data_IF_081513901812
#
_entry.id   IF_081513901812
#
_cell.length_a   1.000
_cell.length_b   1.000
_cell.length_c   1.000
_cell.angle_alpha   90.00
_cell.angle_beta   90.00
_cell.angle_gamma   90.00
#
_symmetry.space_group_name_H-M   'P 1'
#
loop_
_entity.id
_entity.type
_entity.pdbx_description
1 polymer ?
#
# COMPACT_ATOMS: atom_id res chain seq x y z
N UNK A 1 4.36 -69.85 -17.52
CA UNK A 1 2.92 -69.38 -16.61
C UNK A 1 3.44 -68.29 -15.75
N UNK A 2 2.87 -66.83 -15.18
CA UNK A 2 3.22 -65.90 -14.67
C UNK A 2 3.81 -65.21 -15.13
N UNK A 3 2.78 -64.34 -16.06
CA UNK A 3 2.90 -62.75 -16.52
C UNK A 3 2.41 -61.94 -16.05
N UNK A 4 3.25 -60.99 -15.51
CA UNK A 4 3.34 -59.75 -14.54
C UNK A 4 3.26 -58.38 -15.19
N UNK A 5 2.42 -58.44 -15.59
CA UNK A 5 2.28 -57.09 -16.45
C UNK A 5 2.43 -55.85 -15.23
N UNK A 6 3.66 -55.51 -14.84
CA UNK A 6 3.35 -54.16 -14.55
C UNK A 6 3.51 -53.36 -15.78
N UNK A 7 2.49 -52.72 -15.70
CA UNK A 7 1.93 -51.58 -16.42
C UNK A 7 2.04 -50.02 -15.78
N UNK A 8 3.64 -50.27 -15.83
CA UNK A 8 3.56 -48.52 -15.13
C UNK A 8 3.28 -47.38 -16.06
N UNK A 9 2.04 -47.41 -15.77
CA UNK A 9 1.52 -46.07 -16.32
C UNK A 9 2.20 -44.73 -15.68
N UNK A 10 3.41 -44.38 -17.05
CA UNK A 10 3.75 -43.37 -17.16
C UNK A 10 2.44 -42.03 -17.34
N UNK A 11 2.09 -41.86 -16.43
CA UNK A 11 0.88 -40.78 -15.90
C UNK A 11 1.89 -39.61 -16.30
N UNK A 12 1.50 -39.05 -17.40
CA UNK A 12 1.59 -37.56 -17.76
C UNK A 12 1.64 -36.39 -16.94
N UNK A 13 2.92 -36.51 -16.00
CA UNK A 13 2.85 -35.83 -14.99
C UNK A 13 2.62 -33.94 -15.70
N UNK A 14 2.24 -33.28 -15.67
CA UNK A 14 1.82 -32.15 -16.08
C UNK A 14 3.26 -31.44 -16.60
N UNK A 15 3.53 -31.34 -17.84
CA UNK A 15 4.81 -30.33 -17.77
C UNK A 15 5.28 -29.20 -17.33
N UNK A 16 5.83 -28.72 -16.62
CA UNK A 16 6.63 -27.83 -15.54
C UNK A 16 6.45 -26.44 -16.49
N UNK A 17 6.04 -26.04 -17.82
CA UNK A 17 5.69 -25.26 -18.43
C UNK A 17 4.29 -24.27 -18.14
N UNK A 18 3.13 -25.54 -17.53
CA UNK A 18 2.27 -24.62 -17.58
C UNK A 18 1.76 -23.58 -16.45
N UNK A 19 2.88 -23.59 -15.31
CA UNK A 19 2.74 -22.88 -14.55
C UNK A 19 3.61 -21.31 -14.48
N UNK A 20 3.96 -21.54 -15.50
CA UNK A 20 5.42 -20.33 -15.51
C UNK A 20 4.33 -18.91 -15.59
N UNK A 21 2.88 -18.75 -15.85
CA UNK A 21 2.34 -17.06 -15.92
C UNK A 21 1.93 -16.87 -14.27
N UNK A 22 1.66 -18.04 -13.65
CA UNK A 22 1.51 -17.41 -12.72
C UNK A 22 2.80 -16.98 -11.47
N UNK A 23 3.90 -17.84 -12.14
CA UNK A 23 4.97 -17.17 -11.05
C UNK A 23 5.51 -16.55 -11.52
N UNK A 24 5.49 -16.21 -12.54
CA UNK A 24 6.37 -15.05 -13.06
C UNK A 24 5.61 -13.51 -12.82
N UNK A 25 4.32 -13.86 -12.56
CA UNK A 25 2.91 -13.05 -12.28
C UNK A 25 2.85 -12.18 -10.68
N UNK A 26 3.61 -13.35 -9.97
CA UNK A 26 3.49 -13.42 -8.49
C UNK A 26 4.93 -12.77 -8.19
N UNK A 27 6.12 -13.05 -8.90
CA UNK A 27 7.50 -12.47 -8.82
C UNK A 27 7.10 -11.01 -9.36
N UNK A 28 6.47 -10.38 -10.11
CA UNK A 28 6.30 -9.00 -10.64
C UNK A 28 5.65 -8.02 -9.82
N UNK A 29 4.33 -9.22 -9.20
CA UNK A 29 3.53 -8.06 -8.34
C UNK A 29 4.30 -8.04 -6.63
N UNK A 30 4.69 -9.34 -6.41
CA UNK A 30 5.39 -8.99 -5.40
C UNK A 30 6.71 -8.40 -4.74
N UNK A 31 7.56 -8.13 -6.39
CA UNK A 31 8.30 -7.46 -6.54
C UNK A 31 8.03 -5.85 -6.69
N UNK A 32 6.71 -5.41 -7.31
CA UNK A 32 6.33 -3.71 -7.36
C UNK A 32 5.97 -3.30 -5.99
N UNK A 33 5.20 -4.60 -5.23
CA UNK A 33 4.67 -4.00 -3.69
C UNK A 33 5.54 -4.11 -2.86
N UNK A 34 6.94 -4.74 -3.10
CA UNK A 34 8.22 -4.78 -1.91
C UNK A 34 8.58 -3.21 -2.41
N UNK A 35 8.90 -2.65 -3.92
CA UNK A 35 9.95 -1.47 -4.51
C UNK A 35 8.61 -0.32 -4.09
N UNK A 36 7.05 -0.88 -3.77
CA UNK A 36 6.75 0.34 -3.21
C UNK A 36 7.23 0.51 -1.76
N UNK A 37 6.96 -0.78 -1.36
CA UNK A 37 7.12 -0.49 0.59
C UNK A 37 8.90 0.19 1.01
N UNK A 38 9.62 -0.33 -0.22
CA UNK A 38 11.16 0.56 0.01
C UNK A 38 11.10 2.12 -0.13
N UNK A 39 10.31 2.27 -1.49
CA UNK A 39 10.22 3.81 -1.46
C UNK A 39 9.68 4.62 -0.49
N UNK A 40 8.71 4.20 -0.27
CA UNK A 40 7.67 4.90 1.05
C UNK A 40 8.81 4.86 2.44
N UNK A 41 9.89 4.00 2.91
CA UNK A 41 10.88 3.38 3.87
C UNK A 41 11.61 4.70 3.68
N UNK A 42 12.46 4.58 2.30
CA UNK A 42 13.41 5.52 1.99
C UNK A 42 12.80 7.27 2.46
N UNK A 43 11.69 7.58 1.81
CA UNK A 43 11.18 9.09 2.22
C UNK A 43 10.95 9.15 3.43
N UNK A 44 10.48 8.03 4.28
CA UNK A 44 10.31 8.34 5.94
C UNK A 44 11.86 8.38 6.52
N UNK A 45 12.66 7.51 6.04
CA UNK A 45 14.06 8.13 6.68
C UNK A 45 14.54 9.03 5.95
N UNK A 46 14.20 9.86 4.58
CA UNK A 46 14.89 11.24 4.53
C UNK A 46 14.58 12.68 4.96
N UNK A 47 13.06 12.66 4.82
CA UNK A 47 11.70 13.67 5.23
C UNK A 47 11.02 13.77 6.38
N UNK A 48 11.34 12.12 7.37
CA UNK A 48 11.04 12.01 8.58
C UNK A 48 8.96 12.00 8.63
N UNK A 49 8.58 12.69 7.39
CA UNK A 49 6.88 12.54 7.55
C UNK A 49 6.27 11.68 5.47
N UNK A 50 5.49 11.59 5.23
CA UNK A 50 4.81 10.70 4.41
C UNK A 50 3.79 11.94 4.03
N UNK A 51 3.85 12.13 2.86
CA UNK A 51 2.66 13.31 2.19
C UNK A 51 1.47 12.28 1.57
N UNK A 52 0.90 11.56 3.03
CA UNK A 52 -0.02 10.75 2.62
C UNK A 52 -1.61 11.89 2.89
N UNK A 53 -2.59 11.86 1.98
CA UNK A 53 -3.86 12.80 2.47
C UNK A 53 -4.86 12.35 2.98
N UNK A 54 -4.46 11.27 3.93
CA UNK A 54 -5.12 10.81 5.10
C UNK A 54 -4.68 11.19 6.51
N UNK A 55 -5.41 11.67 7.49
CA UNK A 55 -5.49 11.31 8.47
C UNK A 55 -4.32 10.65 9.21
N UNK A 56 -4.25 9.58 8.82
CA UNK A 56 -3.33 8.20 8.96
C UNK A 56 -1.97 8.78 9.12
N UNK A 57 -1.30 10.15 7.93
CA UNK A 57 -0.60 10.29 8.32
C UNK A 57 0.41 10.87 9.31
N UNK A 58 -0.19 11.22 10.31
CA UNK A 58 -0.12 12.08 11.62
C UNK A 58 0.39 11.56 12.57
N UNK A 59 0.04 9.86 12.39
CA UNK A 59 1.04 9.41 13.35
C UNK A 59 2.38 8.17 12.60
N UNK A 60 3.31 8.44 13.10
CA UNK A 60 4.71 7.81 12.85
C UNK A 60 3.93 5.65 12.74
N UNK A 61 3.83 5.60 13.70
CA UNK A 61 3.46 4.62 14.27
C UNK A 61 2.41 4.08 13.01
N UNK A 62 1.29 4.39 12.30
CA UNK A 62 0.49 4.19 11.65
C UNK A 62 1.09 4.31 10.44
N UNK A 63 2.47 4.75 9.72
CA UNK A 63 2.52 4.97 8.63
C UNK A 63 3.79 3.72 8.68
N UNK A 64 4.35 3.50 10.08
CA UNK A 64 5.39 2.18 9.90
C UNK A 64 4.79 0.88 9.81
N UNK A 65 3.61 0.95 10.53
CA UNK A 65 2.70 -0.70 10.47
C UNK A 65 2.20 -0.67 8.89
N UNK A 66 1.74 0.66 8.13
CA UNK A 66 1.58 0.56 6.77
C UNK A 66 2.67 0.22 5.70
N UNK A 67 3.63 0.14 6.22
CA UNK A 67 5.35 -0.01 5.15
C UNK A 67 5.65 -1.35 5.68
N UNK A 68 5.32 -1.67 7.07
CA UNK A 68 5.31 -3.24 6.96
C UNK A 68 4.28 -4.29 6.82
N UNK A 69 3.39 -3.93 6.90
CA UNK A 69 2.05 -4.88 5.95
C UNK A 69 2.28 -5.01 4.65
N UNK A 70 2.97 -3.87 3.76
CA UNK A 70 3.34 -3.98 2.20
C UNK A 70 4.86 -4.56 2.17
N UNK A 71 5.43 -4.54 2.69
CA UNK A 71 6.66 -5.15 3.00
C UNK A 71 6.47 -6.89 3.22
N UNK A 72 5.41 -7.22 4.33
CA UNK A 72 5.37 -8.63 4.70
C UNK A 72 4.55 -8.91 3.40
N UNK A 73 3.53 -8.54 2.86
CA UNK A 73 3.14 -8.63 1.78
C UNK A 73 3.21 -9.68 0.49
N UNK A 74 4.89 -7.90 0.01
CA UNK A 74 5.89 -8.59 -0.67
C UNK A 74 6.36 -9.91 -0.84
N UNK A 75 7.05 -9.84 0.37
CA UNK A 75 7.62 -11.19 0.82
C UNK A 75 7.28 -12.22 0.77
N UNK A 76 5.99 -12.04 1.46
CA UNK A 76 4.98 -13.51 1.14
C UNK A 76 4.49 -13.94 0.44
N UNK A 77 4.31 -12.87 -0.85
CA UNK A 77 4.03 -13.33 -2.18
C UNK A 77 5.21 -13.83 -3.25
N UNK A 78 6.30 -13.65 -2.85
CA UNK A 78 7.83 -13.55 -3.58
C UNK A 78 8.02 -15.45 -3.06
N UNK A 79 7.87 -15.60 -1.77
CA UNK A 79 8.20 -16.68 -0.93
C UNK A 79 7.50 -17.83 -1.40
N UNK A 80 6.02 -17.49 -2.19
CA UNK A 80 5.30 -18.87 -2.61
C UNK A 80 4.53 -19.71 -1.17
N UNK A 81 4.51 -19.11 0.02
CA UNK A 81 4.54 -19.75 0.85
C UNK A 81 2.91 -19.51 1.08
N UNK A 82 2.21 -20.84 1.23
CA UNK A 82 0.60 -20.42 1.67
C UNK A 82 -0.43 -19.70 0.11
N UNK A 83 0.25 -20.17 -0.57
CA UNK A 83 -0.21 -19.16 -2.14
C UNK A 83 -1.43 -18.61 -2.02
N UNK A 84 -2.33 -19.62 -1.65
CA UNK A 84 -3.82 -19.10 -1.97
C UNK A 84 -4.60 -17.99 -0.94
N UNK A 85 -3.26 -17.77 0.22
CA UNK A 85 -4.25 -17.02 1.25
C UNK A 85 -2.90 -15.27 0.98
N UNK A 86 -2.17 -15.53 0.36
CA UNK A 86 -1.15 -14.40 0.15
C UNK A 86 -1.70 -13.98 -1.31
N UNK A 87 -2.49 -14.43 -2.23
CA UNK A 87 -3.05 -14.09 -3.29
C UNK A 87 -4.02 -13.69 -2.91
N UNK A 88 -5.55 -13.86 -1.79
CA UNK A 88 -6.27 -13.25 -1.77
C UNK A 88 -5.92 -12.29 -0.86
N UNK A 89 -4.94 -11.59 -0.21
CA UNK A 89 -4.43 -10.57 0.79
C UNK A 89 -4.16 -10.00 -0.16
N UNK A 90 -2.92 -10.29 -0.82
CA UNK A 90 -3.08 -9.04 -2.61
C UNK A 90 -3.87 -8.45 -3.01
N UNK A 91 -5.08 -9.30 -3.61
CA UNK A 91 -6.47 -9.10 -4.09
C UNK A 91 -6.95 -8.12 -3.24
N UNK A 92 -7.37 -8.46 -1.96
CA UNK A 92 -8.28 -7.30 -1.15
C UNK A 92 -7.23 -6.14 -0.81
N UNK A 93 -5.87 -6.18 -0.80
CA UNK A 93 -4.91 -4.99 -0.45
C UNK A 93 -4.81 -4.00 -1.77
N UNK A 94 -5.34 -4.64 -3.15
CA UNK A 94 -5.05 -3.77 -4.55
C UNK A 94 -6.38 -2.79 -4.46
N UNK A 95 -7.47 -3.96 -3.83
CA UNK A 95 -9.02 -3.63 -4.21
C UNK A 95 -9.31 -2.44 -3.04
N UNK A 96 -8.65 -2.46 -2.17
CA UNK A 96 -8.69 -1.31 -0.77
C UNK A 96 -8.05 0.22 -1.76
N UNK A 97 -6.96 -0.11 -2.18
CA UNK A 97 -6.12 0.66 -3.21
C UNK A 97 -6.86 1.38 -4.04
N UNK A 98 -7.00 0.40 -5.03
CA UNK A 98 -8.43 0.74 -5.76
C UNK A 98 -9.52 2.30 -5.54
N UNK A 99 -10.04 1.53 -4.69
CA UNK A 99 -11.31 2.04 -3.56
C UNK A 99 -10.76 3.59 -3.41
N UNK A 100 -9.58 3.65 -2.87
CA UNK A 100 -9.04 4.49 -2.08
C UNK A 100 -8.01 5.91 -3.33
N UNK A 101 -7.64 5.11 -4.66
CA UNK A 101 -7.82 6.29 -5.44
C UNK A 101 -8.29 6.28 -6.38
N UNK A 102 -9.87 5.75 -6.18
CA UNK A 102 -10.47 6.00 -7.07
C UNK A 102 -11.61 7.87 -6.30
N UNK A 103 -11.62 7.31 -5.02
CA UNK A 103 -12.09 8.01 -3.87
C UNK A 103 -11.23 9.31 -3.85
N UNK A 104 -9.91 9.60 -4.04
CA UNK A 104 -8.89 10.28 -4.22
C UNK A 104 -9.17 11.20 -5.30
N UNK A 105 -9.41 10.47 -6.54
CA UNK A 105 -9.96 11.01 -7.97
C UNK A 105 -10.88 11.86 -8.01
N UNK A 106 -12.22 11.39 -7.38
CA UNK A 106 -13.54 12.03 -7.32
C UNK A 106 -13.54 13.22 -6.41
N UNK A 107 -12.82 13.25 -4.88
CA UNK A 107 -12.55 14.42 -4.48
C UNK A 107 -11.85 15.77 -5.08
N UNK A 108 -11.02 15.25 -6.12
CA UNK A 108 -10.31 16.53 -7.20
C UNK A 108 -8.64 16.07 -6.05
N UNK A 109 -8.18 15.31 -5.16
CA UNK A 109 -6.74 15.24 -4.45
C UNK A 109 -6.06 15.26 -5.63
N UNK A 110 -4.76 16.17 -5.63
CA UNK A 110 -3.17 16.54 -6.23
C UNK A 110 -2.77 15.09 -6.73
N UNK A 111 -2.72 14.59 -6.16
CA UNK A 111 -1.92 12.87 -5.63
C UNK A 111 -2.48 11.95 -4.41
N UNK A 112 -2.15 10.80 -5.24
CA UNK A 112 -2.46 9.36 -4.13
C UNK A 112 -1.51 9.29 -3.05
N UNK A 113 -0.36 9.63 -2.89
CA UNK A 113 0.58 9.67 -1.80
C UNK A 113 1.22 7.84 -1.71
N UNK A 114 0.37 6.74 -2.61
CA UNK A 114 0.93 6.46 -2.45
C UNK A 114 2.43 5.32 -2.69
N UNK A 115 3.11 6.39 -3.68
CA UNK A 115 4.15 5.90 -3.49
C UNK A 115 5.38 6.62 -2.97
N UNK A 116 4.76 7.05 -1.91
CA UNK A 116 5.54 8.36 -0.93
C UNK A 116 5.93 9.56 -1.85
N UNK A 117 6.83 10.03 -2.38
CA UNK A 117 7.42 11.39 -2.47
C UNK A 117 7.16 11.62 -3.90
N UNK A 118 6.60 10.70 -4.77
CA UNK A 118 6.01 10.36 -6.35
C UNK A 118 4.99 10.88 -5.95
N UNK A 119 4.26 12.25 -6.46
CA UNK A 119 3.08 12.91 -6.79
C UNK A 119 2.60 12.18 -8.35
N UNK A 120 1.82 11.12 -8.01
CA UNK A 120 0.91 10.54 -9.26
C UNK A 120 -0.61 11.03 -8.92
N UNK A 121 -0.86 11.40 -10.20
CA UNK A 121 -2.58 11.50 -10.12
C UNK A 121 -3.52 10.56 -9.78
N UNK A 122 -4.22 10.69 -8.96
CA UNK A 122 -4.94 9.30 -8.42
C UNK A 122 -5.52 8.49 -9.76
N UNK A 123 -6.21 9.12 -10.87
CA UNK A 123 -6.81 8.20 -11.76
C UNK A 123 -6.01 7.30 -11.97
N UNK A 124 -4.51 7.74 -12.54
CA UNK A 124 -3.45 6.65 -13.04
C UNK A 124 -3.29 5.64 -12.23
N UNK A 125 -3.06 5.93 -10.45
CA UNK A 125 -3.08 4.80 -9.51
C UNK A 125 -4.30 4.00 -9.57
N UNK A 126 -5.66 4.32 -9.97
CA UNK A 126 -6.48 3.54 -9.81
C UNK A 126 -6.68 2.56 -10.88
N UNK A 127 -5.98 3.27 -12.15
CA UNK A 127 -5.87 2.14 -13.33
C UNK A 127 -5.23 1.38 -12.98
N UNK A 128 -4.14 1.46 -12.76
CA UNK A 128 -2.85 0.17 -12.18
C UNK A 128 -3.30 -1.01 -11.48
N UNK A 129 -4.56 -0.09 -10.06
CA UNK A 129 -4.84 -1.13 -8.60
C UNK A 129 -5.51 -2.10 -9.66
N UNK A 130 -6.91 -1.50 -10.66
CA UNK A 130 -7.68 -2.48 -11.31
C UNK A 130 -7.28 -3.03 -12.35
N UNK A 131 -5.55 -3.16 -12.88
CA UNK A 131 -5.19 -3.49 -13.96
C UNK A 131 -4.83 -4.82 -12.77
N UNK A 132 -4.02 -4.29 -11.66
CA UNK A 132 -3.21 -5.23 -10.91
C UNK A 132 -4.78 -6.73 -10.34
N UNK A 133 -6.20 -6.14 -9.82
CA UNK A 133 -6.92 -6.48 -9.45
C UNK A 133 -7.40 -7.89 -10.85
N UNK A 134 -7.40 -7.21 -11.95
CA UNK A 134 -8.32 -8.21 -12.92
C UNK A 134 -7.12 -9.22 -13.80
N UNK A 135 -5.56 -8.47 -13.42
CA UNK A 135 -4.84 -9.48 -13.96
C UNK A 135 -4.61 -10.70 -12.66
N UNK A 136 -4.39 -10.53 -11.37
CA UNK A 136 -4.91 -11.30 -10.21
C UNK A 136 -6.10 -12.18 -10.53
N UNK A 137 -6.89 -11.55 -10.74
CA UNK A 137 -8.48 -12.48 -10.58
C UNK A 137 -8.36 -13.25 -12.06
N UNK A 138 -7.78 -13.01 -13.00
CA UNK A 138 -7.70 -13.85 -14.19
C UNK A 138 -6.52 -15.07 -13.95
N UNK A 139 -5.52 -14.73 -13.09
CA UNK A 139 -4.53 -16.32 -12.86
C UNK A 139 -4.74 -16.40 -11.53
N UNK A 140 -5.66 -16.80 -11.48
CA UNK A 140 -5.80 -17.63 -9.61
C UNK A 140 -5.46 -18.39 -9.72
N UNK A 141 -3.98 -19.07 -8.76
CA UNK A 141 -3.44 -20.16 -8.29
C UNK A 141 -4.62 -21.30 -8.25
N UNK A 142 -4.76 -22.03 -9.44
CA UNK A 142 -5.02 -23.60 -9.19
C UNK A 142 -4.33 -24.19 -8.61
N UNK A 143 -4.58 -24.70 -8.00
CA UNK A 143 -3.70 -26.13 -6.65
C UNK A 143 -2.54 -25.92 -7.02
N UNK A 144 -1.82 -25.28 -6.57
CA UNK A 144 -0.45 -25.36 -6.81
C UNK A 144 0.08 -26.81 -6.28
N UNK A 145 0.80 -27.61 -6.90
CA UNK A 145 1.39 -28.50 -6.40
C UNK A 145 2.61 -28.22 -5.58
N UNK A 146 2.32 -27.67 -4.53
CA UNK A 146 4.00 -27.52 -3.83
C UNK A 146 4.53 -29.10 -3.20
N UNK A 147 5.01 -29.65 -4.19
CA UNK A 147 5.73 -30.70 -4.21
C UNK A 147 7.42 -29.53 -4.36
N UNK A 148 7.61 -29.03 -3.26
CA UNK A 148 8.96 -29.21 -2.50
C UNK A 148 9.32 -30.74 -2.74
N UNK A 149 10.53 -30.72 -3.31
CA UNK A 149 11.58 -31.92 -3.09
C UNK A 149 11.31 -31.98 -1.81
N UNK A 150 10.17 -33.24 -1.35
CA UNK A 150 10.22 -33.53 0.16
C UNK A 150 11.62 -34.18 0.70
N UNK A 151 12.29 -33.45 1.20
CA UNK A 151 13.20 -34.38 1.66
C UNK A 151 12.60 -35.17 3.16
N UNK A 152 12.75 -36.14 2.23
CA UNK A 152 12.49 -37.64 3.39
C UNK A 152 11.14 -38.05 4.25
N UNK A 153 10.63 -39.39 4.31
CA UNK A 153 9.56 -38.88 4.95
C UNK A 153 9.94 -39.15 6.18
N UNK A 154 9.79 -37.77 7.27
CA UNK A 154 9.63 -37.98 8.29
C UNK A 154 8.21 -38.01 8.90
N UNK A 155 7.56 -38.91 8.99
CA UNK A 155 6.28 -39.03 9.73
C UNK A 155 5.85 -37.86 10.49
N UNK A 156 4.96 -37.09 10.35
CA UNK A 156 4.18 -35.95 11.03
C UNK A 156 3.04 -34.86 10.51
N UNK A 157 2.02 -35.67 10.39
CA UNK A 157 0.57 -34.77 10.30
C UNK A 157 0.71 -32.66 9.60
N UNK A 158 0.49 -33.28 8.96
CA UNK A 158 0.22 -31.38 7.98
C UNK A 158 -1.26 -31.11 8.28
N UNK A 159 -1.28 -30.54 9.24
CA UNK A 159 -2.22 -29.92 9.53
C UNK A 159 -1.80 -28.34 10.15
N UNK A 160 -0.90 -27.72 9.72
CA UNK A 160 -0.51 -26.55 10.54
C UNK A 160 -0.28 -25.18 9.62
N UNK A 161 -0.48 -25.35 8.20
CA UNK A 161 -0.23 -24.27 7.59
C UNK A 161 -1.47 -22.81 7.57
N UNK A 162 -2.46 -22.97 7.44
CA UNK A 162 -3.64 -22.43 7.67
C UNK A 162 -3.77 -21.74 9.37
N UNK A 163 -3.82 -22.38 10.17
CA UNK A 163 -3.69 -22.08 11.31
C UNK A 163 -2.83 -20.70 11.70
N UNK A 164 -1.97 -21.24 10.98
CA UNK A 164 -0.17 -19.92 11.16
C UNK A 164 -0.43 -18.62 10.10
N UNK A 165 -0.75 -18.91 9.34
CA UNK A 165 -1.38 -17.33 8.38
C UNK A 165 -2.32 -16.51 8.83
N UNK A 166 -3.89 -17.29 9.41
CA UNK A 166 -4.25 -16.36 10.36
C UNK A 166 -4.03 -15.62 11.22
N UNK A 167 -2.95 -15.90 12.36
CA UNK A 167 -2.59 -15.21 13.11
C UNK A 167 -1.61 -13.99 12.75
N UNK A 168 -0.98 -14.19 11.54
CA UNK A 168 -0.12 -12.92 11.12
C UNK A 168 -0.90 -12.66 10.04
N UNK A 169 -2.37 -12.34 9.04
CA UNK A 169 -3.26 -11.34 8.57
C UNK A 169 -3.93 -10.95 9.94
N UNK A 170 -4.36 -11.65 10.89
CA UNK A 170 -4.70 -10.72 11.84
C UNK A 170 -3.71 -9.84 12.97
N UNK A 171 -2.53 -10.54 12.98
CA UNK A 171 -1.77 -9.10 13.81
C UNK A 171 -1.42 -8.19 12.67
N UNK A 172 -1.65 -8.14 11.57
CA UNK A 172 -1.31 -7.34 10.23
C UNK A 172 -2.69 -6.17 9.90
N UNK A 173 -3.64 -7.42 10.25
CA UNK A 173 -4.64 -6.12 10.30
C UNK A 173 -5.64 -5.63 11.34
N UNK A 174 -4.84 -6.53 12.89
CA UNK A 174 -5.05 -5.63 14.42
C UNK A 174 -4.81 -4.23 14.82
N UNK A 175 -3.74 -3.57 14.00
CA UNK A 175 -3.47 -2.27 14.22
C UNK A 175 -4.74 -1.40 13.62
N UNK A 176 -5.14 -2.20 12.20
CA UNK A 176 -5.81 -1.45 11.52
C UNK A 176 -7.59 -1.35 11.95
N UNK A 177 -7.80 -2.47 12.62
CA UNK A 177 -9.22 -2.72 13.12
C UNK A 177 -9.81 -1.28 13.86
N UNK A 178 -9.12 -1.37 14.99
CA UNK A 178 -9.37 0.24 16.08
C UNK A 178 -9.46 1.13 15.02
N UNK A 179 -8.74 1.54 14.06
CA UNK A 179 -8.51 3.07 13.65
C UNK A 179 -9.60 2.39 12.23
N UNK A 180 -10.23 2.16 12.23
CA UNK A 180 -11.71 1.74 11.08
C UNK A 180 -12.56 3.28 11.69
N UNK A 181 -13.14 3.11 12.65
CA UNK A 181 -13.70 3.86 13.25
C UNK A 181 -13.09 5.66 13.44
N UNK A 182 -11.73 5.78 13.63
CA UNK A 182 -11.26 6.79 13.57
C UNK A 182 -10.61 7.43 12.43
N UNK A 183 -10.52 6.52 11.29
CA UNK A 183 -10.94 6.57 9.77
C UNK A 183 -12.40 7.59 9.10
N UNK A 184 -13.37 6.95 9.93
CA UNK A 184 -14.82 7.87 9.44
C UNK A 184 -14.94 8.79 10.54
N UNK A 185 -14.03 8.89 11.58
CA UNK A 185 -14.26 10.16 12.80
C UNK A 185 -13.39 11.48 12.47
N UNK A 186 -12.20 10.82 11.48
CA UNK A 186 -11.41 12.28 10.99
C UNK A 186 -11.53 12.52 10.09
N UNK A 187 -12.96 11.31 8.78
CA UNK A 187 -13.36 12.27 7.63
C UNK A 187 -14.37 13.79 8.36
N UNK A 188 -14.61 13.93 9.14
CA UNK A 188 -15.64 14.72 9.88
C UNK A 188 -14.60 15.99 10.83
N UNK A 189 -13.21 15.64 10.10
CA UNK A 189 -12.35 16.73 11.02
C UNK A 189 -11.69 17.42 9.88
N UNK A 190 -11.45 16.53 8.94
CA UNK A 190 -11.03 17.19 7.80
C UNK A 190 -12.13 18.40 6.73
N UNK A 191 -13.00 19.04 7.90
CA UNK A 191 -13.45 19.55 7.21
C UNK A 191 -13.13 20.68 7.56
N UNK A 192 -12.05 21.03 8.43
CA UNK A 192 -11.56 21.97 9.66
C UNK A 192 -10.29 23.20 9.03
N UNK A 193 -10.33 22.64 7.69
CA UNK A 193 -8.93 23.65 6.79
C UNK A 193 -10.34 24.14 5.95
N UNK A 194 -10.18 25.86 6.90
CA UNK A 194 -10.91 27.09 5.92
C UNK A 194 -10.07 27.52 4.41
N UNK A 195 -8.65 27.41 4.54
CA UNK A 195 -8.11 27.99 3.92
C UNK A 195 -6.10 27.64 3.78
N UNK A 196 -6.79 27.21 2.10
CA UNK A 196 -4.95 26.51 1.98
C UNK A 196 -4.16 27.65 1.07
N UNK A 197 -3.03 28.05 1.00
CA UNK A 197 -2.30 28.96 0.59
C UNK A 197 -1.66 28.23 -0.61
N UNK A 198 -1.59 28.67 -1.65
CA UNK A 198 -0.63 28.07 -2.36
C UNK A 198 0.17 29.39 -3.51
N UNK A 199 1.34 29.14 -3.10
CA UNK A 199 2.37 27.87 -3.14
C UNK A 199 1.95 27.44 -1.14
N UNK A 200 2.61 26.13 -1.02
CA UNK A 200 2.76 25.78 0.21
C UNK A 200 4.21 26.24 0.24
N UNK A 201 3.98 27.64 1.18
CA UNK A 201 5.44 28.27 1.63
C UNK A 201 6.14 27.48 2.82
N UNK A 202 7.16 27.16 2.29
CA UNK A 202 8.25 26.14 3.39
C UNK A 202 9.22 26.87 3.33
N UNK A 203 9.33 28.24 2.79
CA UNK A 203 10.34 29.43 3.05
C UNK A 203 9.92 30.15 3.94
N UNK A 204 10.98 30.14 4.93
CA UNK A 204 11.45 31.38 5.77
C UNK A 204 12.15 32.18 5.30
N UNK A 205 11.14 33.79 4.98
CA UNK A 205 12.16 34.66 4.19
C UNK A 205 12.54 35.56 5.36
N UNK A 206 13.98 35.47 5.28
CA UNK A 206 14.69 36.22 6.36
C UNK A 206 14.68 37.62 5.70
N UNK A 207 14.20 38.69 5.57
CA UNK A 207 14.30 40.32 5.37
C UNK A 207 15.26 40.74 6.08
N UNK A 208 15.56 41.41 5.61
CA UNK A 208 16.59 43.02 6.69
C UNK A 208 15.48 43.77 7.02
N UNK A 209 15.75 44.22 8.60
CA UNK A 209 14.69 44.73 8.95
C UNK A 209 14.38 46.11 8.29
N UNK A 210 15.51 46.41 7.71
CA UNK A 210 15.34 48.19 6.78
C UNK A 210 14.87 47.77 5.47
N UNK A 211 13.86 46.84 5.19
CA UNK A 211 13.80 46.69 3.18
C UNK A 211 12.23 45.94 3.50
N UNK A 212 11.30 46.87 3.43
CA UNK A 212 9.98 46.09 2.74
C UNK A 212 9.88 45.17 1.43
N UNK A 213 9.35 43.94 1.88
CA UNK A 213 8.94 43.15 1.64
C UNK A 213 8.19 42.77 0.79
N UNK A 214 7.54 42.57 0.15
CA UNK A 214 5.96 42.69 -0.53
C UNK A 214 6.32 40.68 -1.02
N UNK A 215 5.22 39.97 0.11
CA UNK A 215 4.88 38.58 -0.37
C UNK A 215 3.57 39.03 -1.32
N UNK A 216 3.32 38.35 -2.14
CA UNK A 216 1.80 37.99 -2.76
C UNK A 216 1.77 36.19 -2.79
N UNK A 217 1.11 36.33 -2.32
CA UNK A 217 0.45 34.66 -2.53
C UNK A 217 -1.06 34.41 -2.50
N UNK A 218 -1.63 33.67 -3.21
CA UNK A 218 -2.61 33.71 -3.49
C UNK A 218 -3.72 32.30 -2.17
N UNK A 219 -4.81 33.01 -1.38
CA UNK A 219 -5.51 32.69 -1.12
C UNK A 219 -7.08 31.99 -1.87
N UNK A 220 -6.98 30.84 -1.49
CA UNK A 220 -8.52 30.08 -2.51
C UNK A 220 -9.26 29.85 -0.86
N UNK A 221 -10.71 30.66 -1.03
CA UNK A 221 -11.29 30.58 0.06
C UNK A 221 -12.32 29.35 -0.95
N UNK A 222 -12.78 27.84 0.18
CA UNK A 222 -12.97 27.19 -0.17
C UNK A 222 -14.36 26.83 0.31
N UNK A 223 -15.09 27.97 1.60
CA UNK A 223 -16.38 28.18 2.02
C UNK A 223 -16.90 28.99 1.49
N UNK A 224 -18.53 29.25 1.95
CA UNK A 224 -19.33 29.87 1.75
C UNK A 224 -19.10 31.20 2.67
N UNK A 225 -17.80 31.18 3.75
CA UNK A 225 -18.22 31.96 4.81
C UNK A 225 -17.09 32.93 5.01
N UNK A 226 -17.20 34.04 5.52
CA UNK A 226 -16.06 35.25 5.32
C UNK A 226 -14.84 34.59 5.97
N UNK A 227 -13.86 34.27 5.53
CA UNK A 227 -12.65 34.18 6.45
C UNK A 227 -11.50 35.07 6.81
N UNK A 228 -11.48 35.20 7.74
CA UNK A 228 -10.97 36.43 8.63
C UNK A 228 -9.35 36.11 8.73
N UNK A 229 -8.29 36.92 8.37
CA UNK A 229 -6.62 36.79 8.22
C UNK A 229 -6.28 37.66 9.30
N UNK A 230 -5.86 37.02 10.35
CA UNK A 230 -4.93 37.74 10.68
C UNK A 230 -3.59 37.53 10.96
N UNK A 231 -2.96 38.27 11.15
CA UNK A 231 -1.61 38.40 10.98
C UNK A 231 -0.49 39.31 12.17
N UNK A 232 0.25 38.51 12.71
CA UNK A 232 0.82 39.05 14.13
C UNK A 232 2.24 39.60 13.43
N UNK A 233 3.00 40.38 13.50
CA UNK A 233 4.41 41.08 13.42
C UNK A 233 5.66 40.40 14.68
N UNK A 234 5.89 39.22 14.75
CA UNK A 234 6.86 38.96 16.31
C UNK A 234 7.91 40.24 15.71
N UNK A 235 7.98 40.84 16.77
CA UNK A 235 9.19 41.90 17.02
C UNK A 235 10.66 41.03 17.84
N UNK A 236 11.53 40.90 16.62
CA UNK A 236 12.80 40.92 17.35
C UNK A 236 12.82 41.62 18.25
N UNK A 237 13.77 41.42 19.47
CA UNK A 237 13.95 42.08 20.67
C UNK A 237 15.42 42.02 20.36
N UNK A 238 16.44 42.96 20.53
CA UNK A 238 17.99 43.10 19.68
C UNK A 238 18.88 42.55 20.51
#
# INVERSE_FOLDING_TARGET
>A
MGSDGTSTAICCRPTPLSYAPVTVLRLVVGAFIFGAAALKGHQLATDGALDLPLPLSTSRWTVLALLEVEFFLGVWLVSGYAARASWRAVLAFFSLLAGLSLYLGLSGAPSCGCFGRLSINPWYVFVLDVVAVVTLWRWRPSKLPLELPQAGPTDGKPILPLRAAAPVVLLGLAPIIPFLPAVTDGLWRLEGYVVVPQPRIRHVIVSDPSSETTVSFALRNLTNEPVTIAGSKAWGGG
#
